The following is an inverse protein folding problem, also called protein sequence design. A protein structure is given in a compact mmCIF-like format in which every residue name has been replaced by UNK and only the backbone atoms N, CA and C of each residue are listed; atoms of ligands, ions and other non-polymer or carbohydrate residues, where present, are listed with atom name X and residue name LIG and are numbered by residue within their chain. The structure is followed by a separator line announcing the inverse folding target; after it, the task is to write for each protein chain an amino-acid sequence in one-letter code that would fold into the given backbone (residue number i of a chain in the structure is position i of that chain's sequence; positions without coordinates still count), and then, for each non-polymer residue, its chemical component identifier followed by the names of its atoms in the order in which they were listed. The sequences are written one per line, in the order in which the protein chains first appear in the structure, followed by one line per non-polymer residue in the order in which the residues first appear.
data_IF_641766875362
#
_entry.id   IF_641766875362
#
_cell.length_a   1.000
_cell.length_b   1.000
_cell.length_c   1.000
_cell.angle_alpha   90.00
_cell.angle_beta   90.00
_cell.angle_gamma   90.00
#
_symmetry.space_group_name_H-M   'P 1'
#
loop_
_entity.id
_entity.type
_entity.pdbx_description
1 polymer ?
#
# COMPACT_ATOMS: atom_id res chain seq x y z
N UNK A 1 11.94 15.37 -23.90
CA UNK A 1 12.88 14.59 -25.41
C UNK A 1 12.96 13.89 -24.06
N UNK A 2 13.26 12.50 -24.76
CA UNK A 2 13.87 11.21 -24.01
C UNK A 2 15.82 12.00 -23.57
N UNK A 3 15.77 11.72 -22.32
CA UNK A 3 17.17 11.98 -21.83
C UNK A 3 18.04 11.12 -22.10
N UNK A 4 19.06 11.56 -22.85
CA UNK A 4 20.32 10.89 -23.55
C UNK A 4 20.99 9.66 -23.21
N UNK A 5 20.91 9.93 -21.44
CA UNK A 5 21.40 8.87 -20.47
C UNK A 5 20.99 7.77 -20.32
N UNK A 6 19.20 7.94 -20.15
CA UNK A 6 18.66 7.18 -20.00
C UNK A 6 18.31 5.82 -21.03
N UNK A 7 18.17 4.51 -20.84
CA UNK A 7 18.06 3.22 -21.85
C UNK A 7 16.76 4.06 -22.54
N UNK A 8 16.91 3.74 -23.83
CA UNK A 8 15.68 3.86 -24.92
C UNK A 8 14.46 3.43 -24.17
N UNK A 9 14.44 2.40 -23.34
CA UNK A 9 12.75 1.81 -22.65
C UNK A 9 12.54 2.32 -21.42
N UNK A 10 13.58 3.23 -20.69
CA UNK A 10 13.07 3.59 -19.25
C UNK A 10 12.28 4.47 -19.31
N UNK A 11 11.13 4.65 -18.52
CA UNK A 11 10.05 5.49 -18.64
C UNK A 11 9.52 6.11 -17.65
N UNK A 12 8.51 7.28 -17.35
CA UNK A 12 7.93 7.33 -15.94
C UNK A 12 6.53 6.96 -15.95
N UNK A 13 6.18 6.05 -14.75
CA UNK A 13 5.17 5.16 -14.29
C UNK A 13 4.40 6.07 -14.31
N UNK A 14 4.11 7.56 -13.85
CA UNK A 14 3.05 8.33 -13.22
C UNK A 14 2.33 9.02 -14.84
N UNK A 15 3.51 9.46 -15.54
CA UNK A 15 3.05 9.82 -16.80
C UNK A 15 2.76 9.17 -18.17
N UNK A 16 2.93 7.92 -17.55
CA UNK A 16 3.33 6.61 -18.99
C UNK A 16 3.41 6.77 -20.10
N UNK A 17 4.66 7.64 -20.35
CA UNK A 17 5.27 7.97 -21.50
C UNK A 17 5.83 7.37 -22.75
N UNK A 18 5.42 6.31 -23.00
CA UNK A 18 5.82 5.40 -24.01
C UNK A 18 5.15 5.67 -24.69
N UNK A 19 6.07 4.69 -26.09
CA UNK A 19 4.82 4.43 -27.57
C UNK A 19 4.29 4.01 -27.41
N UNK A 20 2.79 4.51 -28.66
CA UNK A 20 1.85 3.99 -28.99
C UNK A 20 1.78 2.26 -29.12
N UNK A 21 0.81 1.46 -28.10
CA UNK A 21 0.78 0.46 -27.47
C UNK A 21 1.76 -0.73 -26.84
N UNK A 22 2.45 0.50 -25.95
CA UNK A 22 3.28 0.11 -25.04
C UNK A 22 2.57 0.62 -23.54
N UNK A 23 3.08 0.14 -22.36
CA UNK A 23 2.59 1.03 -21.05
C UNK A 23 3.95 0.84 -20.45
N UNK A 24 4.08 2.19 -19.81
CA UNK A 24 5.18 1.60 -18.79
C UNK A 24 5.09 1.10 -17.42
N UNK A 25 5.96 -0.11 -16.91
CA UNK A 25 5.39 -0.88 -15.81
C UNK A 25 6.61 -1.06 -14.79
N UNK A 26 6.30 -1.20 -13.49
CA UNK A 26 7.29 -2.02 -12.76
C UNK A 26 8.29 -3.30 -13.29
N UNK A 27 9.30 -3.10 -13.14
CA UNK A 27 10.14 -4.32 -13.63
C UNK A 27 11.65 -4.54 -12.58
N UNK A 28 11.58 -5.71 -12.29
CA UNK A 28 12.95 -6.20 -11.34
C UNK A 28 13.84 -6.47 -12.18
N UNK A 29 15.46 -5.53 -11.54
CA UNK A 29 16.29 -5.90 -11.99
C UNK A 29 16.77 -7.45 -11.32
N UNK A 30 16.48 -7.76 -10.39
CA UNK A 30 17.14 -8.59 -9.46
C UNK A 30 15.41 -9.48 -8.48
N UNK A 31 15.38 -9.04 -7.53
CA UNK A 31 14.20 -9.85 -6.28
C UNK A 31 13.19 -8.60 -6.40
N UNK A 32 13.61 -7.42 -5.94
CA UNK A 32 12.96 -6.33 -6.18
C UNK A 32 12.73 -5.19 -7.49
N UNK A 33 11.53 -4.72 -7.27
CA UNK A 33 11.18 -3.55 -8.53
C UNK A 33 11.76 -2.79 -8.33
N UNK A 34 12.97 -2.13 -9.24
CA UNK A 34 13.85 -1.42 -8.88
C UNK A 34 13.99 -0.01 -10.08
N UNK A 35 13.17 -0.47 -11.46
CA UNK A 35 13.14 0.79 -12.23
C UNK A 35 11.55 0.19 -13.55
N UNK A 36 11.76 1.00 -13.79
CA UNK A 36 10.20 1.15 -15.05
C UNK A 36 10.52 1.17 -16.35
N UNK A 37 10.38 0.35 -16.97
CA UNK A 37 10.23 -0.03 -18.54
C UNK A 37 8.67 0.17 -19.51
N UNK A 38 9.01 0.83 -20.31
CA UNK A 38 7.84 0.50 -21.54
C UNK A 38 7.64 -0.57 -21.95
N UNK A 39 7.06 -1.40 -21.77
CA UNK A 39 6.95 -3.01 -22.24
C UNK A 39 5.56 -2.84 -23.32
N UNK A 40 5.34 -3.86 -24.48
CA UNK A 40 4.04 -4.03 -24.97
C UNK A 40 2.96 -4.24 -24.55
N UNK A 41 2.12 -3.50 -24.77
CA UNK A 41 0.63 -4.13 -24.37
C UNK A 41 0.41 -5.22 -24.70
N UNK A 42 0.02 -6.43 -24.12
CA UNK A 42 -0.30 -8.23 -24.40
C UNK A 42 -1.76 -8.46 -24.50
N UNK A 43 -2.61 -7.69 -23.74
CA UNK A 43 -3.61 -8.18 -23.67
C UNK A 43 -4.70 -6.99 -23.44
N UNK A 44 -6.01 -7.01 -23.38
CA UNK A 44 -7.09 -5.93 -22.73
C UNK A 44 -8.09 -5.94 -21.25
N UNK A 45 -7.54 -6.94 -20.42
CA UNK A 45 -7.99 -7.15 -19.45
C UNK A 45 -7.97 -6.11 -18.68
N UNK A 46 -9.55 -5.90 -18.18
CA UNK A 46 -9.40 -4.58 -17.51
C UNK A 46 -8.98 -4.41 -15.73
N UNK A 47 -8.81 -3.29 -15.20
CA UNK A 47 -8.83 -3.43 -13.94
C UNK A 47 -9.98 -3.96 -13.25
N UNK A 48 -9.61 -4.83 -12.01
CA UNK A 48 -10.21 -5.80 -11.06
C UNK A 48 -10.74 -6.98 -12.06
N UNK A 49 -10.23 -7.33 -13.43
CA UNK A 49 -10.42 -8.90 -13.94
C UNK A 49 -8.84 -9.47 -13.68
N UNK A 50 -9.38 -10.89 -13.70
CA UNK A 50 -7.78 -11.88 -13.11
C UNK A 50 -6.98 -11.63 -14.60
N UNK A 51 -5.60 -11.36 -14.42
CA UNK A 51 -4.40 -11.53 -15.15
C UNK A 51 -3.25 -12.64 -15.14
N UNK A 52 -2.33 -12.70 -16.16
CA UNK A 52 -1.06 -13.20 -15.43
C UNK A 52 -0.15 -12.48 -15.77
N UNK A 53 0.78 -12.28 -14.95
CA UNK A 53 2.38 -11.80 -15.26
C UNK A 53 3.32 -12.89 -15.63
N UNK A 54 4.26 -12.40 -16.20
CA UNK A 54 5.14 -13.20 -17.35
C UNK A 54 6.21 -13.71 -15.84
N UNK A 55 6.73 -12.35 -15.63
CA UNK A 55 7.57 -12.21 -14.28
C UNK A 55 8.05 -10.78 -14.01
N UNK A 56 8.01 -10.73 -12.71
CA UNK A 56 8.41 -9.32 -12.42
C UNK A 56 9.95 -8.20 -12.90
N UNK A 57 10.91 -9.19 -13.92
CA UNK A 57 11.42 -8.78 -14.49
C UNK A 57 11.76 -8.48 -15.80
N UNK A 58 10.34 -8.89 -16.48
CA UNK A 58 9.78 -8.52 -17.67
C UNK A 58 8.51 -7.38 -17.85
N UNK A 59 7.81 -7.80 -17.05
CA UNK A 59 6.57 -6.92 -16.62
C UNK A 59 5.97 -6.97 -17.31
N UNK A 60 5.65 -7.75 -18.63
CA UNK A 60 4.68 -8.51 -19.33
C UNK A 60 3.63 -9.00 -18.72
N UNK A 61 2.63 -8.52 -18.94
CA UNK A 61 1.10 -8.96 -18.44
C UNK A 61 0.05 -8.95 -19.92
N UNK A 62 -1.07 -9.79 -19.18
CA UNK A 62 -2.14 -9.41 -20.37
C UNK A 62 -3.00 -8.14 -19.87
N UNK A 63 -3.10 -7.28 -18.62
CA UNK A 63 -3.37 -6.35 -18.73
C UNK A 63 -3.55 -5.31 -19.43
N UNK A 64 -4.53 -4.41 -20.04
CA UNK A 64 -4.78 -3.41 -20.82
C UNK A 64 -3.92 -2.23 -20.65
N UNK A 65 -3.38 -1.02 -21.15
CA UNK A 65 -3.06 0.41 -20.79
C UNK A 65 -2.97 1.09 -19.43
N UNK A 66 -2.35 1.49 -18.88
CA UNK A 66 -1.71 2.09 -17.46
C UNK A 66 -2.07 0.93 -16.61
N UNK A 67 -2.45 -0.29 -16.68
CA UNK A 67 -3.02 -1.48 -15.45
C UNK A 67 -1.24 -2.56 -15.64
N UNK A 68 -1.31 -2.86 -14.32
CA UNK A 68 -0.10 -3.94 -13.91
C UNK A 68 -1.20 -5.27 -13.40
N UNK A 69 -0.32 -6.28 -13.61
CA UNK A 69 -1.09 -7.11 -13.01
C UNK A 69 -0.02 -7.88 -11.64
N UNK A 70 -1.01 -7.60 -10.88
CA UNK A 70 -0.48 -8.12 -8.96
C UNK A 70 -1.13 -9.47 -8.55
N UNK A 71 -0.71 -9.92 -7.95
CA UNK A 71 -1.54 -10.81 -7.37
C UNK A 71 -2.76 -11.68 -8.47
N UNK A 72 -2.73 -12.41 -9.56
CA UNK A 72 -3.72 -12.48 -10.14
C UNK A 72 -4.74 -11.43 -10.98
N UNK A 73 -4.33 -10.19 -10.68
CA UNK A 73 -5.92 -9.29 -10.91
C UNK A 73 -5.24 -7.64 -11.30
N UNK A 74 -5.60 -7.20 -12.24
CA UNK A 74 -5.65 -6.19 -12.48
C UNK A 74 -5.43 -5.05 -12.00
N UNK A 75 -4.57 -3.81 -11.32
CA UNK A 75 -4.98 -2.80 -11.08
C UNK A 75 -4.34 -1.27 -11.93
N UNK A 76 -4.90 -0.94 -11.69
CA UNK A 76 -4.44 0.80 -12.29
C UNK A 76 -2.74 0.99 -11.73
N UNK A 77 -2.10 1.50 -12.45
CA UNK A 77 -1.01 2.66 -12.19
C UNK A 77 -1.73 4.07 -11.90
N UNK A 78 -0.89 4.59 -10.50
CA UNK A 78 -1.37 6.17 -10.76
C UNK A 78 -0.91 6.83 -11.33
N UNK A 79 -1.41 7.86 -11.93
CA UNK A 79 -1.21 8.88 -12.71
C UNK A 79 -0.96 10.18 -12.24
N UNK A 80 -0.75 11.20 -12.75
CA UNK A 80 -0.34 12.49 -12.02
C UNK A 80 1.22 12.99 -11.95
N UNK A 81 1.48 12.64 -10.84
CA UNK A 81 2.87 12.74 -10.31
C UNK A 81 3.14 12.36 -8.92
N UNK A 82 4.45 11.88 -8.17
CA UNK A 82 4.53 11.18 -7.09
C UNK A 82 3.92 12.09 -6.22
N UNK A 83 3.92 13.55 -6.04
CA UNK A 83 3.61 14.62 -5.09
C UNK A 83 2.20 14.63 -4.82
N UNK A 84 1.83 14.38 -6.01
CA UNK A 84 0.18 14.55 -6.32
C UNK A 84 -0.37 13.34 -7.08
N UNK A 85 -0.53 12.16 -6.41
CA UNK A 85 -0.67 10.93 -7.20
C UNK A 85 -2.29 10.60 -7.34
N UNK A 86 -2.55 10.27 -8.35
CA UNK A 86 -3.94 10.34 -8.90
C UNK A 86 -4.32 8.69 -8.99
N UNK A 87 -5.83 8.53 -8.71
CA UNK A 87 -6.08 7.00 -8.26
C UNK A 87 -7.16 7.13 -8.73
N UNK A 88 -8.39 5.83 -9.28
CA UNK A 88 -9.61 5.96 -9.15
C UNK A 88 -10.46 6.00 -7.94
N UNK A 89 -11.57 6.21 -7.55
CA UNK A 89 -12.55 5.99 -6.59
C UNK A 89 -12.01 4.87 -5.79
N UNK A 90 -12.19 4.76 -4.41
CA UNK A 90 -11.86 3.91 -3.83
C UNK A 90 -10.80 3.04 -3.71
N UNK A 91 -9.33 3.44 -4.21
CA UNK A 91 -8.18 3.06 -4.32
C UNK A 91 -7.42 4.58 -3.66
N UNK A 92 -6.12 4.34 -3.21
CA UNK A 92 -5.27 5.09 -3.17
C UNK A 92 -3.97 4.85 -3.63
N UNK A 93 -3.01 5.65 -4.19
CA UNK A 93 -1.34 4.99 -4.83
C UNK A 93 -1.17 4.76 -3.49
N UNK A 94 -0.90 3.53 -3.67
CA UNK A 94 0.98 3.05 -2.61
C UNK A 94 2.02 3.51 -3.89
N UNK A 95 2.59 4.32 -3.26
CA UNK A 95 4.05 4.85 -4.18
C UNK A 95 5.14 3.95 -3.11
N UNK A 96 6.20 3.44 -3.52
CA UNK A 96 7.29 3.04 -3.11
C UNK A 96 8.37 3.07 -3.64
N UNK A 97 9.57 2.71 -3.28
CA UNK A 97 10.83 2.39 -3.84
C UNK A 97 11.10 3.40 -5.10
N UNK A 98 11.06 4.66 -3.77
CA UNK A 98 11.26 5.91 -4.81
C UNK A 98 10.22 5.98 -5.91
N UNK A 99 8.98 5.92 -6.09
CA UNK A 99 8.15 5.82 -7.21
C UNK A 99 8.24 4.74 -7.96
N UNK A 100 9.14 4.06 -8.18
CA UNK A 100 9.09 2.50 -9.21
C UNK A 100 7.79 1.86 -8.69
N UNK A 101 7.24 1.78 -7.70
CA UNK A 101 6.10 1.13 -7.78
C UNK A 101 5.31 1.89 -7.20
N UNK A 102 4.05 2.52 -8.21
CA UNK A 102 3.08 3.06 -8.20
C UNK A 102 1.82 2.29 -8.50
N UNK A 103 0.94 1.86 -7.50
CA UNK A 103 0.22 1.23 -7.52
C UNK A 103 -1.69 1.44 -6.89
N UNK A 104 -2.48 1.56 -7.79
CA UNK A 104 -3.69 2.41 -7.22
C UNK A 104 -4.41 0.80 -6.48
N UNK A 105 -3.92 0.85 -5.14
CA UNK A 105 -4.51 -0.01 -4.12
C UNK A 105 -5.75 -0.10 -3.50
N UNK A 106 -6.93 -1.02 -3.33
CA UNK A 106 -7.91 -0.66 -2.55
C UNK A 106 -8.04 0.65 -1.12
N UNK A 107 -8.67 1.20 -1.18
CA UNK A 107 -9.13 1.50 0.69
C UNK A 107 -9.36 1.14 1.13
N UNK A 108 -9.95 0.89 2.75
CA UNK A 108 -10.42 -0.08 3.60
C UNK A 108 -10.29 0.92 4.86
N UNK A 109 -11.34 0.64 5.46
CA UNK A 109 -11.34 0.77 7.16
C UNK A 109 -10.56 0.01 8.12
N UNK A 110 -9.75 0.44 9.10
CA UNK A 110 -9.16 -0.28 9.88
C UNK A 110 -9.89 -1.02 11.19
N UNK A 111 -11.12 -0.52 11.40
CA UNK A 111 -11.49 -1.29 12.43
C UNK A 111 -12.42 -2.01 12.07
N UNK A 112 -13.14 -2.28 10.43
CA UNK A 112 -13.75 -3.90 9.60
C UNK A 112 -13.00 -4.36 9.11
N UNK A 113 -11.74 -4.06 8.72
CA UNK A 113 -10.92 -4.86 7.94
C UNK A 113 -11.45 -5.71 6.37
N UNK A 114 -11.57 -4.84 6.23
CA UNK A 114 -12.74 -5.05 4.91
C UNK A 114 -11.35 -5.59 3.41
N UNK A 115 -10.75 -5.65 4.00
CA UNK A 115 -9.72 -6.61 2.46
C UNK A 115 -10.16 -7.78 1.77
N UNK A 116 -9.54 -7.94 0.73
CA UNK A 116 -9.77 -9.76 0.50
C UNK A 116 -8.92 -10.66 0.85
N UNK A 117 -9.39 -12.24 1.12
CA UNK A 117 -8.49 -13.06 2.50
C UNK A 117 -6.97 -12.99 1.80
N UNK A 118 -6.48 -12.81 3.01
CA UNK A 118 -4.62 -13.09 2.81
C UNK A 118 -4.24 -11.14 2.85
N UNK A 119 -5.29 -10.29 3.01
CA UNK A 119 -4.84 -8.96 3.01
C UNK A 119 -5.38 -8.50 4.52
N UNK A 120 -4.74 -7.75 4.59
CA UNK A 120 -4.93 -6.68 6.01
C UNK A 120 -5.19 -4.73 5.66
N UNK A 121 -6.01 -4.74 6.15
CA UNK A 121 -5.99 -2.50 6.27
C UNK A 121 -5.05 -2.42 7.02
N UNK A 122 -4.02 -1.38 6.38
CA UNK A 122 -3.00 -1.21 6.67
C UNK A 122 -2.44 0.38 6.33
N UNK A 123 -2.23 0.83 7.39
CA UNK A 123 -2.03 2.42 7.24
C UNK A 123 -0.29 2.36 6.23
N UNK A 124 -0.27 2.56 5.21
CA UNK A 124 0.74 3.13 4.14
C UNK A 124 0.83 4.50 4.13
N UNK A 125 1.13 5.23 4.73
CA UNK A 125 1.77 6.40 5.05
C UNK A 125 0.81 7.88 4.31
N UNK A 126 -0.31 7.22 3.87
CA UNK A 126 -0.59 8.38 3.13
C UNK A 126 -2.60 8.49 3.65
N UNK A 127 -3.06 6.82 3.45
CA UNK A 127 -3.91 6.21 3.41
C UNK A 127 -3.82 4.66 3.78
N UNK A 128 -5.18 4.03 4.78
CA UNK A 128 -5.25 2.94 5.07
C UNK A 128 -5.80 2.10 3.08
N UNK A 129 -5.09 1.34 3.16
CA UNK A 129 -5.25 0.73 2.03
C UNK A 129 -5.06 -1.20 2.24
N UNK A 130 -5.49 -1.96 1.27
CA UNK A 130 -5.51 -3.48 1.19
C UNK A 130 -3.93 -3.69 1.14
N UNK A 131 -3.31 -4.55 1.65
CA UNK A 131 -2.25 -4.86 1.32
C UNK A 131 -1.42 -6.28 1.87
N UNK A 132 -1.32 -7.07 1.15
CA UNK A 132 -0.83 -8.56 1.76
C UNK A 132 -0.56 -8.29 3.01
N UNK A 133 -0.79 -9.38 3.99
CA UNK A 133 -0.38 -9.56 5.06
C UNK A 133 0.81 -10.60 5.26
N UNK A 134 2.14 -10.08 5.26
CA UNK A 134 2.96 -10.92 5.09
C UNK A 134 3.76 -12.15 6.51
N UNK A 135 3.11 -11.28 7.86
CA UNK A 135 3.35 -12.56 8.99
C UNK A 135 3.00 -12.54 9.57
N UNK A 136 1.82 -11.95 9.60
CA UNK A 136 0.44 -12.10 10.64
C UNK A 136 0.86 -12.15 12.14
N UNK A 137 1.62 -11.20 12.75
CA UNK A 137 1.98 -10.80 14.06
C UNK A 137 1.12 -10.05 15.09
N UNK A 138 0.99 -11.26 15.82
CA UNK A 138 0.24 -10.56 17.42
C UNK A 138 0.43 -8.87 17.88
N UNK A 139 -0.69 -8.35 18.57
CA UNK A 139 -0.26 -7.45 19.00
C UNK A 139 0.81 -7.51 20.20
N UNK A 140 1.86 -5.68 20.15
CA UNK A 140 2.74 -6.08 20.90
C UNK A 140 4.03 -6.87 20.61
N UNK A 141 3.92 -7.52 19.39
CA UNK A 141 5.03 -8.59 19.17
C UNK A 141 5.99 -7.33 18.28
N UNK A 142 7.25 -7.60 18.61
CA UNK A 142 8.06 -6.51 17.11
C UNK A 142 8.03 -6.78 15.56
N UNK A 143 8.00 -5.59 15.20
CA UNK A 143 7.59 -5.99 13.97
C UNK A 143 8.96 -5.36 13.09
N UNK A 144 8.91 -4.89 11.73
CA UNK A 144 9.98 -4.70 10.79
C UNK A 144 9.43 -3.72 9.58
N UNK A 145 8.05 -4.39 9.67
CA UNK A 145 7.14 -3.57 8.47
C UNK A 145 5.60 -3.37 8.73
N UNK A 146 5.09 -2.32 7.83
CA UNK A 146 3.69 -2.15 8.45
C UNK A 146 2.53 -3.55 8.01
N UNK A 147 3.01 -4.08 7.24
CA UNK A 147 2.18 -5.53 7.38
C UNK A 147 2.01 -6.83 7.68
N UNK A 148 3.70 -6.54 8.50
CA UNK A 148 4.17 -7.91 9.27
C UNK A 148 3.05 -8.22 10.51
N UNK A 149 2.22 -6.93 10.66
CA UNK A 149 1.67 -7.14 11.61
C UNK A 149 0.57 -7.70 11.06
N UNK A 150 -0.42 -7.97 12.25
CA UNK A 150 -2.05 -8.58 11.81
C UNK A 150 -3.00 -8.02 11.36
N UNK A 151 -3.98 -8.05 10.46
CA UNK A 151 -5.22 -7.31 10.59
C UNK A 151 -5.66 -6.41 11.69
N UNK A 152 -5.65 -5.11 11.54
CA UNK A 152 -5.90 -4.38 13.01
C UNK A 152 -5.00 -4.10 13.46
N UNK A 153 -3.87 -4.35 13.10
CA UNK A 153 -2.64 -3.70 13.78
C UNK A 153 -2.05 -2.89 12.67
N UNK A 154 -0.99 -1.82 13.17
CA UNK A 154 -0.09 -0.78 12.71
C UNK A 154 1.77 -1.70 13.31
N UNK A 155 2.70 -1.11 12.82
CA UNK A 155 3.80 -1.47 13.06
C UNK A 155 3.97 -0.10 13.68
N UNK A 156 4.17 0.30 14.67
CA UNK A 156 4.80 1.39 15.22
C UNK A 156 5.98 1.32 16.29
N UNK A 157 6.79 2.62 16.53
CA UNK A 157 7.64 3.06 17.31
C UNK A 157 7.72 2.31 18.97
N UNK A 158 8.54 1.61 19.50
CA UNK A 158 8.36 1.24 20.64
C UNK A 158 8.34 1.95 21.49
N UNK A 159 8.44 3.58 21.08
CA UNK A 159 8.54 4.76 21.92
C UNK A 159 6.99 5.15 21.96
N UNK A 160 5.87 4.82 21.80
CA UNK A 160 4.48 5.22 21.71
C UNK A 160 3.99 3.69 22.53
N UNK A 161 5.04 2.92 23.02
CA UNK A 161 3.94 1.59 23.89
C UNK A 161 5.10 1.24 25.18
N UNK A 162 4.02 0.48 25.78
CA UNK A 162 5.15 0.23 26.87
C UNK A 162 6.24 -1.28 27.20
N UNK A 163 5.48 -2.13 26.86
CA UNK A 163 6.17 -3.35 26.64
C UNK A 163 6.66 -3.82 25.55
N UNK A 164 7.14 -2.57 24.57
CA UNK A 164 7.73 -3.42 23.30
C UNK A 164 9.24 -3.68 23.14
N UNK A 165 9.50 -4.91 23.38
CA UNK A 165 11.43 -5.83 22.91
C UNK A 165 11.85 -5.55 21.34
N UNK A 166 11.05 -4.70 21.22
CA UNK A 166 12.35 -4.55 19.84
C UNK A 166 12.36 -2.96 19.65
N UNK A 167 12.44 -2.82 18.38
CA UNK A 167 12.56 -1.09 17.79
C UNK A 167 11.03 -0.32 17.61
N UNK A 168 10.42 -1.31 17.01
CA UNK A 168 8.66 -1.32 17.07
C UNK A 168 7.74 -2.45 17.19
N UNK A 169 6.75 -2.21 17.63
CA UNK A 169 6.17 -3.41 18.00
C UNK A 169 4.65 -3.13 17.26
N UNK A 170 3.52 -4.40 17.06
CA UNK A 170 2.14 -4.13 16.20
C UNK A 170 1.45 -3.42 17.46
N UNK A 171 0.89 -2.49 17.08
CA UNK A 171 -0.12 -1.97 17.94
C UNK A 171 -1.53 -1.68 17.33
N UNK A 172 -2.53 -2.15 18.21
CA UNK A 172 -4.01 -2.22 17.72
C UNK A 172 -4.77 -0.82 17.15
N UNK A 173 -5.06 -1.07 16.33
CA UNK A 173 -6.19 0.28 15.89
C UNK A 173 -7.67 0.25 17.19
N UNK A 174 -8.27 0.93 17.02
CA UNK A 174 -9.31 1.28 18.29
C UNK A 174 -10.78 2.38 17.89
N UNK A 175 -11.71 1.89 18.32
CA UNK A 175 -12.69 2.88 17.96
C UNK A 175 -12.86 3.59 19.16
N UNK A 176 -12.57 5.22 18.72
CA UNK A 176 -12.80 6.17 20.08
C UNK A 176 -14.14 6.06 20.31
N UNK A 177 -15.20 5.59 20.37
CA UNK A 177 -16.05 5.82 20.61
C UNK A 177 -16.32 4.60 21.95
N UNK A 178 -15.67 3.50 21.93
CA UNK A 178 -15.54 2.06 22.32
C UNK A 178 -14.04 2.28 23.48
N UNK A 179 -14.78 2.74 25.28
CA UNK A 179 -14.25 2.94 26.36
C UNK A 179 -13.27 1.48 26.94
N UNK A 180 -13.69 0.53 25.93
CA UNK A 180 -13.07 -0.88 26.38
C UNK A 180 -12.12 -1.22 25.14
N UNK A 181 -11.57 -0.32 24.01
CA UNK A 181 -10.93 -1.21 23.15
C UNK A 181 -9.63 -1.08 23.31
N UNK A 182 -9.00 -0.58 24.51
CA UNK A 182 -7.37 -1.04 24.74
C UNK A 182 -7.38 -1.43 26.64
N UNK A 183 -8.68 -2.30 26.83
CA UNK A 183 -8.58 -2.75 28.50
C UNK A 183 -8.37 -3.54 28.22
N UNK A 184 -7.47 -4.70 27.34
CA UNK A 184 -6.43 -5.56 27.63
C UNK A 184 -4.46 -5.01 27.74
N UNK A 185 -4.56 -4.18 27.06
CA UNK A 185 -3.49 -3.51 27.25
C UNK A 185 -2.77 -2.57 28.26
N UNK A 186 -2.81 -2.80 29.66
CA UNK A 186 -2.64 -2.11 30.95
C UNK A 186 -1.54 -0.81 30.44
N UNK A 187 -2.06 -0.10 30.77
CA UNK A 187 -1.29 1.92 30.79
C UNK A 187 -1.34 1.95 29.22
N UNK A 188 -1.95 1.40 28.27
CA UNK A 188 -2.60 1.94 26.88
C UNK A 188 -3.88 2.55 26.79
N UNK A 189 -3.84 3.52 26.43
CA UNK A 189 -5.42 4.39 26.03
C UNK A 189 -5.66 4.64 24.76
N UNK A 190 -6.89 4.48 24.05
CA UNK A 190 -7.15 4.59 22.89
C UNK A 190 -7.20 6.13 22.66
N UNK A 191 -5.58 6.30 21.67
CA UNK A 191 -5.49 7.92 21.35
C UNK A 191 -6.27 7.85 19.99
N UNK A 192 -6.60 9.10 19.47
CA UNK A 192 -6.96 9.52 17.65
C UNK A 192 -5.73 9.47 17.35
N UNK A 193 -6.10 8.48 15.81
CA UNK A 193 -4.76 8.39 15.27
C UNK A 193 -4.46 9.68 13.88
N UNK A 194 -5.25 10.13 14.19
CA UNK A 194 -5.50 11.92 13.13
C UNK A 194 -5.77 13.09 14.43
N UNK A 195 -4.84 14.37 13.91
CA UNK A 195 -4.92 15.60 14.65
C UNK A 195 -5.99 15.86 14.82
N UNK A 196 -7.06 16.98 15.41
CA UNK A 196 -8.05 17.74 15.46
C UNK A 196 -8.53 17.84 14.10
N UNK A 197 -9.83 17.49 13.80
CA UNK A 197 -9.74 18.09 12.55
C UNK A 197 -8.93 18.00 11.11
N UNK A 198 -8.55 16.89 11.21
CA UNK A 198 -7.72 16.45 10.10
C UNK A 198 -7.77 15.17 9.88
N UNK A 199 -8.92 14.01 10.54
CA UNK A 199 -9.08 12.79 10.25
C UNK A 199 -9.75 12.89 8.34
N UNK A 200 -9.70 12.04 7.53
CA UNK A 200 -10.72 12.22 6.47
C UNK A 200 -11.48 11.58 6.74
N UNK A 201 -12.62 12.26 5.95
CA UNK A 201 -13.85 11.33 6.14
C UNK A 201 -13.93 9.99 5.85
N UNK A 202 -15.08 9.15 7.10
CA UNK A 202 -14.84 8.02 7.36
C UNK A 202 -14.09 7.38 8.34
N UNK A 203 -12.89 8.32 8.57
CA UNK A 203 -11.92 7.88 9.73
C UNK A 203 -11.65 8.54 11.18
N UNK A 204 -12.74 9.55 11.67
CA UNK A 204 -12.93 10.33 12.51
C UNK A 204 -12.82 9.53 13.89
N UNK A 205 -13.45 8.10 13.66
CA UNK A 205 -13.39 6.74 14.72
C UNK A 205 -12.47 6.46 15.27
N UNK A 206 -11.27 6.64 14.43
CA UNK A 206 -9.90 5.37 14.12
C UNK A 206 -9.09 6.31 15.24
N UNK A 207 -8.55 4.99 15.95
CA UNK A 207 -7.63 5.55 16.80
C UNK A 207 -6.55 4.13 16.89
N UNK A 208 -5.63 4.49 17.65
CA UNK A 208 -4.60 3.58 18.00
C UNK A 208 -4.09 3.56 19.43
N UNK A 209 -4.27 2.07 20.25
CA UNK A 209 -3.76 2.19 21.94
C UNK A 209 -2.22 2.33 21.66
N UNK A 210 -1.98 3.28 22.35
CA UNK A 210 -0.67 3.48 22.81
C UNK A 210 -0.61 4.37 24.29
N UNK A 211 0.38 4.31 24.22
CA UNK A 211 0.59 5.15 25.83
C UNK A 211 -0.31 6.60 25.87
N UNK A 212 -0.99 7.08 26.77
CA UNK A 212 -2.16 7.77 26.97
C UNK A 212 -2.07 8.70 27.78
#
# INVERSE_FOLDING_TARGET
MPDPDLPEDICDPFAQDCSNGEKCVPIATNDTWDTNFCVPIQGDAQAGESCTLESIQTGLDDCGAGLYCLSDTCIDLCSGSIDEPLCPESTACLASNDGTVNFCLPTCDPLVQDCAPGEGCYWANASFQCLNTSVDLETGVPCGFLNDCAPSNMCISAESLLDCEGAACCASFCDLGDDQACAGMPGLSCVAFFEEGQAPQGYEDVGICIVG
#
